data_IF_033162324850
#
_entry.id   IF_033162324850
#
_cell.length_a   1.000
_cell.length_b   1.000
_cell.length_c   1.000
_cell.angle_alpha   90.00
_cell.angle_beta   90.00
_cell.angle_gamma   90.00
#
_symmetry.space_group_name_H-M   'P 1'
#
loop_
_entity.id
_entity.type
_entity.pdbx_description
1 polymer ?
#
# COMPACT_ATOMS: atom_id res chain seq x y z
N UNK A 1 -19.26 14.94 -3.33
CA UNK A 1 -18.40 15.30 -4.22
C UNK A 1 -17.06 15.55 -3.33
N UNK A 2 -16.13 15.20 -3.52
CA UNK A 2 -14.88 16.14 -2.91
C UNK A 2 -14.10 16.38 -4.05
N UNK A 3 -14.10 17.86 -3.32
CA UNK A 3 -12.71 18.41 -3.74
C UNK A 3 -11.57 18.29 -4.12
N UNK A 4 -10.28 17.87 -4.99
CA UNK A 4 -9.05 17.85 -4.54
C UNK A 4 -8.54 19.03 -5.11
N UNK A 5 -8.17 19.79 -3.96
CA UNK A 5 -6.96 21.18 -4.16
C UNK A 5 -5.77 20.29 -4.60
N UNK A 6 -5.44 20.35 -6.13
CA UNK A 6 -3.92 20.03 -6.56
C UNK A 6 -2.86 20.01 -5.96
N UNK A 7 -2.98 20.84 -4.91
CA UNK A 7 -1.75 21.66 -4.05
C UNK A 7 -1.54 20.46 -2.77
N UNK A 8 -2.18 19.93 -2.66
CA UNK A 8 -2.42 18.73 -1.01
C UNK A 8 -2.39 17.19 -2.08
N UNK A 9 -1.45 16.54 -2.43
CA UNK A 9 -1.61 15.28 -2.55
C UNK A 9 -2.71 14.29 -2.36
N UNK A 10 -3.01 14.38 -2.73
CA UNK A 10 -4.40 12.76 -2.35
C UNK A 10 -4.00 11.85 -1.50
N UNK A 11 -4.61 11.48 -0.53
CA UNK A 11 -4.05 10.42 0.69
C UNK A 11 -5.63 9.44 0.82
N UNK A 12 -5.46 8.20 0.67
CA UNK A 12 -6.49 7.46 0.95
C UNK A 12 -6.15 6.66 2.44
N UNK A 13 -6.67 6.43 3.20
CA UNK A 13 -6.98 5.77 4.26
C UNK A 13 -7.74 4.53 4.80
N UNK A 14 -7.64 3.42 4.72
CA UNK A 14 -8.83 2.80 4.99
C UNK A 14 -8.12 1.64 6.21
N UNK A 15 -8.98 1.60 7.43
CA UNK A 15 -8.46 0.81 8.47
C UNK A 15 -10.10 0.01 8.82
N UNK A 16 -9.52 -1.05 8.96
CA UNK A 16 -10.77 -1.62 9.73
C UNK A 16 -10.21 -2.36 11.52
N UNK A 17 -11.37 -2.55 12.46
CA UNK A 17 -10.99 -3.19 13.70
C UNK A 17 -10.59 -4.53 13.89
N UNK A 18 -10.35 -5.13 15.06
CA UNK A 18 -9.40 -6.05 14.93
C UNK A 18 -9.89 -7.65 14.29
N UNK A 19 -9.18 -8.20 13.38
CA UNK A 19 -9.33 -9.37 13.06
C UNK A 19 -10.28 -9.14 11.90
N UNK A 20 -10.32 -7.65 10.91
CA UNK A 20 -11.40 -7.21 10.08
C UNK A 20 -10.19 -7.69 8.91
N UNK A 21 -10.78 -7.21 7.34
CA UNK A 21 -10.40 -7.80 6.40
C UNK A 21 -10.75 -6.47 5.41
N UNK A 22 -9.31 -5.82 4.88
CA UNK A 22 -8.94 -5.00 3.57
C UNK A 22 -8.77 -5.56 2.28
N UNK A 23 -9.80 -5.48 1.06
CA UNK A 23 -9.81 -6.20 0.27
C UNK A 23 -10.01 -5.05 -1.15
N UNK A 24 -8.89 -4.34 -1.78
CA UNK A 24 -8.77 -3.66 -2.63
C UNK A 24 -8.94 -4.82 -4.01
N UNK A 25 -9.93 -4.55 -4.49
CA UNK A 25 -9.97 -4.86 -5.84
C UNK A 25 -9.94 -4.02 -7.33
N UNK A 26 -9.40 -2.64 -7.30
CA UNK A 26 -9.60 -2.23 -8.28
C UNK A 26 -8.86 -1.16 -8.02
N UNK A 27 -8.14 0.17 -9.00
CA UNK A 27 -7.47 0.70 -8.72
C UNK A 27 -7.84 2.19 -8.35
N UNK A 28 -6.63 2.04 -7.69
CA UNK A 28 -6.50 2.78 -6.50
C UNK A 28 -5.18 3.46 -6.35
N UNK A 29 -5.35 5.20 -6.35
CA UNK A 29 -4.30 5.99 -6.80
C UNK A 29 -4.34 7.22 -6.01
N UNK A 30 -3.45 7.79 -5.46
CA UNK A 30 -3.20 8.37 -4.55
C UNK A 30 -1.46 9.32 -4.52
N UNK A 31 -1.31 9.96 -3.88
CA UNK A 31 -0.09 10.30 -3.33
C UNK A 31 0.65 9.42 -2.42
N UNK A 32 -0.43 8.66 -1.42
CA UNK A 32 -0.10 8.00 -0.11
C UNK A 32 -1.21 7.12 0.28
N UNK A 33 -0.98 6.28 0.40
CA UNK A 33 -1.99 4.95 0.53
C UNK A 33 -1.41 3.99 1.70
N UNK A 34 -2.88 4.06 2.66
CA UNK A 34 -2.54 3.86 3.78
C UNK A 34 -3.77 2.15 4.17
N UNK A 35 -3.37 1.19 3.70
CA UNK A 35 -4.05 0.06 3.87
C UNK A 35 -3.96 -1.03 5.33
N UNK A 36 -5.03 -0.96 6.26
CA UNK A 36 -4.66 -1.00 7.77
C UNK A 36 -5.80 -2.47 8.14
N UNK A 37 -5.43 -3.50 8.31
CA UNK A 37 -6.46 -4.29 8.95
C UNK A 37 -5.26 -5.31 10.23
N UNK A 38 -5.90 -4.63 11.66
CA UNK A 38 -5.04 -5.07 12.98
C UNK A 38 -5.52 -6.54 13.38
N UNK A 39 -4.52 -7.16 13.50
CA UNK A 39 -4.58 -8.69 13.39
C UNK A 39 -5.25 -9.30 11.97
N UNK A 40 -5.57 -8.74 11.35
CA UNK A 40 -6.41 -9.41 10.32
C UNK A 40 -6.06 -9.09 9.07
N UNK A 41 -6.34 -9.32 7.94
CA UNK A 41 -5.97 -9.72 6.30
C UNK A 41 -6.01 -8.55 5.43
N UNK A 42 -4.93 -8.39 4.76
CA UNK A 42 -4.89 -7.26 3.55
C UNK A 42 -5.18 -8.12 2.28
N UNK A 43 -5.92 -8.28 1.10
CA UNK A 43 -6.07 -8.70 -0.01
C UNK A 43 -6.05 -7.51 -0.95
N UNK A 44 -4.42 -7.51 -1.56
CA UNK A 44 -4.37 -6.60 -2.46
C UNK A 44 -4.52 -6.64 -3.63
N UNK A 45 -5.31 -7.28 -4.16
CA UNK A 45 -6.16 -7.71 -5.47
C UNK A 45 -6.04 -7.21 -6.61
N UNK A 46 -4.43 -6.33 -7.50
CA UNK A 46 -5.11 -6.27 -8.07
C UNK A 46 -4.75 -7.06 -9.48
N UNK A 47 -5.54 -7.45 -10.12
CA UNK A 47 -6.25 -8.26 -11.31
C UNK A 47 -5.70 -7.29 -12.45
N UNK A 48 -4.83 -8.01 -13.36
CA UNK A 48 -4.16 -7.86 -14.65
C UNK A 48 -3.64 -6.60 -15.06
N UNK A 49 -3.20 -5.97 -14.11
CA UNK A 49 -2.38 -4.18 -14.27
C UNK A 49 -2.10 -3.45 -12.83
N UNK A 50 -1.63 -2.81 -13.18
CA UNK A 50 -1.35 -1.68 -11.64
C UNK A 50 -2.20 -1.13 -11.17
N UNK A 51 -2.78 -1.66 -9.70
CA UNK A 51 -3.79 -1.26 -9.33
C UNK A 51 -3.82 -0.72 -7.81
N UNK A 52 -2.61 -0.54 -6.67
CA UNK A 52 -2.23 0.54 -5.80
C UNK A 52 -0.94 1.05 -6.87
N UNK A 53 -1.51 2.54 -6.60
CA UNK A 53 0.08 3.09 -7.25
C UNK A 53 -0.09 4.32 -6.62
N UNK A 54 1.04 4.74 -5.92
CA UNK A 54 1.34 5.69 -4.52
C UNK A 54 2.01 6.99 -5.96
N UNK A 55 1.97 8.17 -5.86
CA UNK A 55 2.72 8.95 -7.06
C UNK A 55 2.38 10.12 -6.00
N UNK A 56 3.69 10.38 -5.39
CA UNK A 56 4.41 11.68 -4.72
C UNK A 56 3.83 13.52 -5.47
N UNK A 57 3.83 14.07 -4.93
CA UNK A 57 3.85 15.67 -4.82
C UNK A 57 5.28 16.04 -4.94
N UNK A 58 5.02 17.52 -4.79
CA UNK A 58 6.05 18.64 -4.65
C UNK A 58 6.18 18.23 -3.11
N UNK A 59 5.69 18.25 -2.42
CA UNK A 59 5.73 18.17 -1.00
C UNK A 59 5.58 16.95 -0.01
N UNK A 60 5.08 15.59 -0.95
CA UNK A 60 5.18 14.65 -0.19
C UNK A 60 5.72 13.52 -1.61
N UNK A 61 6.40 12.27 -0.94
CA UNK A 61 6.98 11.05 -1.48
C UNK A 61 5.46 10.35 -1.71
N UNK A 62 6.18 9.31 -2.84
CA UNK A 62 5.03 8.49 -3.25
C UNK A 62 5.23 6.98 -2.24
N UNK A 63 4.11 7.29 -1.69
CA UNK A 63 4.17 6.16 -0.21
C UNK A 63 2.72 5.09 -0.03
N UNK A 64 2.86 3.61 -0.18
CA UNK A 64 2.27 2.42 0.41
C UNK A 64 2.41 1.96 1.19
N UNK A 65 1.24 1.84 2.74
CA UNK A 65 1.54 0.95 3.60
C UNK A 65 0.52 0.08 3.77
N UNK A 66 0.81 -1.72 3.98
CA UNK A 66 0.29 -2.38 3.88
C UNK A 66 0.34 -2.89 5.29
N UNK A 67 -1.03 -2.69 6.37
CA UNK A 67 -0.39 -2.96 7.60
C UNK A 67 -1.74 -3.84 8.18
N UNK A 68 -0.92 -5.72 8.03
CA UNK A 68 -2.01 -6.06 8.72
C UNK A 68 -0.59 -6.98 9.97
N UNK A 69 -0.96 -5.93 10.78
CA UNK A 69 -0.16 -6.55 11.95
C UNK A 69 -0.83 -7.55 12.78
N UNK A 70 0.06 -8.72 13.26
CA UNK A 70 -0.01 -10.09 13.41
C UNK A 70 -1.49 -10.40 12.46
N UNK A 71 -1.21 -10.20 11.26
CA UNK A 71 -2.19 -10.86 10.17
C UNK A 71 -1.39 -11.39 8.87
N UNK A 72 -2.23 -11.24 8.08
CA UNK A 72 -1.62 -11.60 6.55
C UNK A 72 -1.43 -10.38 5.21
N UNK A 73 -0.87 -10.19 4.80
CA UNK A 73 -1.05 -9.37 3.87
C UNK A 73 -0.80 -10.53 2.66
N UNK A 74 -2.11 -10.25 1.58
CA UNK A 74 -1.42 -11.44 0.41
C UNK A 74 -1.58 -10.18 -1.21
N UNK A 75 -0.42 -10.27 -1.78
CA UNK A 75 -0.81 -9.41 -2.85
C UNK A 75 -0.62 -10.36 -3.75
N UNK A 76 -1.48 -9.72 -5.58
CA UNK A 76 -1.54 -9.78 -6.56
C UNK A 76 -1.43 -8.73 -6.78
N UNK A 77 -0.75 -9.05 -8.53
CA UNK A 77 -0.49 -8.04 -9.36
C UNK A 77 0.41 -6.97 -9.00
N UNK A 78 0.40 -5.68 -9.17
CA UNK A 78 1.39 -4.73 -9.34
C UNK A 78 1.08 -3.46 -8.01
N UNK A 79 1.70 -3.49 -7.22
CA UNK A 79 1.69 -2.47 -6.19
C UNK A 79 3.19 -1.35 -6.69
N UNK A 80 2.96 -0.04 -7.15
CA UNK A 80 3.36 0.95 -7.31
C UNK A 80 3.61 2.42 -6.70
N UNK A 81 4.82 2.78 -6.36
CA UNK A 81 5.61 4.10 -5.61
C UNK A 81 6.32 4.80 -6.21
N UNK A 82 6.47 6.13 -6.99
CA UNK A 82 7.03 6.67 -7.39
C UNK A 82 6.55 8.29 -6.95
N UNK A 83 7.78 9.18 -6.91
CA UNK A 83 7.95 10.31 -6.76
C UNK A 83 7.95 11.31 -7.57
N UNK A 84 7.08 12.81 -7.41
CA UNK A 84 6.72 13.62 -8.25
C UNK A 84 7.66 13.46 -9.98
N UNK A 85 8.74 13.08 -9.20
CA UNK A 85 10.41 13.19 -10.48
C UNK A 85 10.79 12.67 -10.67
N UNK A 86 9.48 11.56 -10.54
CA UNK A 86 9.72 9.68 -11.28
C UNK A 86 10.85 8.98 -10.98
N UNK A 87 11.34 9.77 -9.69
CA UNK A 87 12.38 8.87 -8.61
C UNK A 87 11.32 7.71 -8.07
N UNK A 88 12.06 6.75 -7.88
CA UNK A 88 10.81 5.62 -7.16
C UNK A 88 10.86 6.25 -5.17
N UNK A 89 9.40 5.82 -5.39
CA UNK A 89 8.72 6.08 -3.78
C UNK A 89 9.15 4.95 -2.82
N UNK A 90 8.50 4.90 -1.77
CA UNK A 90 8.21 3.68 -1.21
C UNK A 90 7.00 2.95 -0.55
N UNK A 91 7.53 1.40 -0.46
CA UNK A 91 6.11 0.51 0.16
C UNK A 91 6.73 -0.30 1.66
N UNK A 92 5.96 0.03 1.85
CA UNK A 92 6.00 -0.40 3.75
C UNK A 92 4.82 -1.61 3.35
N UNK A 93 5.42 -2.77 4.24
CA UNK A 93 4.35 -4.11 4.47
C UNK A 93 4.70 -4.48 5.41
N UNK A 94 3.84 -4.42 6.47
CA UNK A 94 4.22 -4.97 7.55
C UNK A 94 2.84 -6.00 8.49
N UNK A 95 3.48 -7.45 8.33
CA UNK A 95 2.39 -8.45 8.01
C UNK A 95 3.31 -9.38 9.15
N UNK A 96 2.55 -10.62 9.79
CA UNK A 96 3.40 -11.20 10.26
C UNK A 96 3.34 -12.70 9.54
N UNK A 97 2.53 -12.94 8.04
CA UNK A 97 2.72 -13.72 6.70
C UNK A 97 2.32 -12.90 5.60
N UNK A 98 3.71 -12.68 4.61
CA UNK A 98 3.44 -12.06 3.28
C UNK A 98 3.35 -13.22 2.07
N UNK A 99 1.95 -13.35 1.68
CA UNK A 99 1.90 -13.44 0.74
C UNK A 99 1.95 -13.45 -1.24
N UNK A 100 2.82 -13.53 -1.43
CA UNK A 100 3.09 -13.11 -2.41
C UNK A 100 3.15 -13.73 -3.74
N UNK A 101 2.09 -13.52 -4.69
CA UNK A 101 1.56 -14.13 -5.68
C UNK A 101 2.37 -14.23 -6.82
N UNK A 102 2.61 -15.62 -7.69
CA UNK A 102 3.09 -15.03 -9.26
C UNK A 102 3.06 -14.18 -9.82
N UNK A 103 2.01 -13.54 -10.15
CA UNK A 103 1.41 -12.51 -10.51
C UNK A 103 1.80 -11.10 -10.08
N UNK A 104 2.91 -11.06 -9.00
CA UNK A 104 2.47 -9.72 -7.65
C UNK A 104 3.87 -9.20 -8.01
N UNK A 105 3.98 -8.29 -8.00
CA UNK A 105 5.23 -7.57 -8.59
C UNK A 105 5.15 -5.99 -7.69
N UNK A 106 6.65 -5.77 -6.70
CA UNK A 106 6.45 -4.29 -6.12
C UNK A 106 7.56 -3.20 -7.21
N UNK A 107 6.68 -2.33 -7.63
CA UNK A 107 7.59 -1.17 -8.27
C UNK A 107 7.51 0.14 -7.54
N UNK A 108 8.53 -0.08 -7.03
CA UNK A 108 9.09 1.09 -6.15
C UNK A 108 10.76 1.29 -6.05
N UNK A 109 11.22 2.35 -5.53
CA UNK A 109 12.55 2.50 -4.81
C UNK A 109 13.42 1.98 -3.90
N UNK A 110 12.21 1.79 -3.24
CA UNK A 110 12.04 0.81 -1.38
C UNK A 110 11.24 -0.02 -1.41
N UNK A 111 11.59 -1.70 -0.91
CA UNK A 111 10.41 -2.18 -0.54
C UNK A 111 10.87 -2.69 1.34
N UNK A 112 10.36 -2.27 2.03
CA UNK A 112 10.75 -2.77 3.33
C UNK A 112 9.36 -3.60 3.25
N UNK A 113 9.91 -5.26 4.55
CA UNK A 113 9.02 -5.99 4.59
C UNK A 113 9.41 -6.13 6.16
N UNK A 114 8.65 -6.15 7.03
CA UNK A 114 8.66 -5.85 8.20
C UNK A 114 7.65 -6.70 8.72
N UNK A 115 8.35 -8.03 10.06
CA UNK A 115 7.26 -8.49 11.08
C UNK A 115 7.40 -7.28 12.15
N UNK A 116 6.50 -7.76 13.14
CA UNK A 116 6.33 -7.32 14.26
C UNK A 116 7.07 -8.22 15.05
N UNK A 117 8.22 -8.09 15.02
CA UNK A 117 9.70 -8.51 15.75
C UNK A 117 10.54 -7.91 16.68
N UNK A 118 10.90 -6.45 16.08
CA UNK A 118 11.51 -5.39 16.39
C UNK A 118 10.97 -4.62 17.26
N UNK A 119 11.19 -4.93 18.96
CA UNK A 119 11.76 -4.58 19.87
C UNK A 119 12.44 -5.15 20.54
N UNK A 120 13.55 -4.62 20.06
CA UNK A 120 14.79 -4.89 20.84
C UNK A 120 15.34 -3.40 22.01
#
# INVERSE_FOLDING_TARGET
MMLSDSSSGRQLFVQTGNKGTVIDRGATLAAQINLEAADGNIYALAGGGSHIRATGTATRDGHVWLVANGGQVTQRGTVAAMNLDGGGGTVDTLAATLNFAHDAAIRAGRWNVLDRTSSG
#
